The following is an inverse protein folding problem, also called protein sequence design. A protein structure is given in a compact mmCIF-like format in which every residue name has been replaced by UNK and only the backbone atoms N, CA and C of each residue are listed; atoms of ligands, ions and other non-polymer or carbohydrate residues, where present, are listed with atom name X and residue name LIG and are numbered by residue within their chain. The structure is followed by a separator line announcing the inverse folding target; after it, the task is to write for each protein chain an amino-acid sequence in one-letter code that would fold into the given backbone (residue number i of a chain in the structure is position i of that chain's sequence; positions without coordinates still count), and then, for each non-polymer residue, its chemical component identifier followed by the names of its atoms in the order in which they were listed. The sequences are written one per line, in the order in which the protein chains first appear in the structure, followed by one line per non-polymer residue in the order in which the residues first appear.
data_IF_881039940039
#
_entry.id   IF_881039940039
#
_cell.length_a   1.000
_cell.length_b   1.000
_cell.length_c   1.000
_cell.angle_alpha   90.00
_cell.angle_beta   90.00
_cell.angle_gamma   90.00
#
_symmetry.space_group_name_H-M   'P 1'
#
loop_
_entity.id
_entity.type
_entity.pdbx_description
1 polymer ?
#
# COMPACT_ATOMS: atom_id res chain seq x y z
N UNK A 1 -36.31 -32.05 -11.96
CA UNK A 1 -35.88 -30.91 -13.28
C UNK A 1 -34.80 -30.47 -12.15
N UNK A 2 -32.93 -30.90 -12.34
CA UNK A 2 -31.90 -30.13 -11.92
C UNK A 2 -31.55 -29.08 -11.76
N UNK A 3 -31.87 -28.33 -11.09
CA UNK A 3 -31.04 -26.95 -10.32
C UNK A 3 -29.98 -26.92 -10.56
N UNK A 4 -28.58 -26.42 -11.32
CA UNK A 4 -27.56 -26.28 -11.22
C UNK A 4 -27.68 -24.86 -10.31
N UNK A 5 -26.99 -24.55 -9.82
CA UNK A 5 -26.92 -23.19 -9.24
C UNK A 5 -24.92 -23.08 -9.86
N UNK A 6 -25.15 -21.90 -10.29
CA UNK A 6 -23.74 -21.27 -10.48
C UNK A 6 -23.38 -20.46 -9.34
N UNK A 7 -22.52 -20.97 -8.45
CA UNK A 7 -21.81 -20.32 -7.76
C UNK A 7 -20.85 -19.61 -8.17
N UNK A 8 -21.33 -18.13 -8.55
CA UNK A 8 -19.94 -16.89 -9.47
C UNK A 8 -19.71 -16.62 -7.43
N UNK A 9 -17.89 -16.78 -8.02
CA UNK A 9 -17.41 -16.56 -7.04
C UNK A 9 -16.93 -15.34 -7.47
N UNK A 10 -16.94 -14.12 -6.20
CA UNK A 10 -16.81 -13.17 -5.95
C UNK A 10 -15.63 -12.69 -5.74
N UNK A 11 -14.32 -12.95 -5.72
CA UNK A 11 -13.10 -12.68 -5.60
C UNK A 11 -12.93 -11.22 -4.91
N UNK A 12 -12.97 -11.18 -3.87
CA UNK A 12 -13.12 -10.21 -2.78
C UNK A 12 -11.44 -9.67 -3.04
N UNK A 13 -10.91 -9.16 -3.66
CA UNK A 13 -9.70 -8.38 -4.05
C UNK A 13 -9.98 -6.67 -3.76
N UNK A 14 -10.60 -6.87 -2.11
CA UNK A 14 -11.08 -5.43 -1.76
C UNK A 14 -10.01 -4.31 -1.30
N UNK A 15 -8.92 -4.85 -0.31
CA UNK A 15 -7.83 -4.82 0.58
C UNK A 15 -6.71 -3.58 -0.36
N UNK A 16 -6.28 -4.29 -1.38
CA UNK A 16 -5.37 -3.29 -2.50
C UNK A 16 -5.89 -1.98 -2.67
N UNK A 17 -7.21 -2.33 -3.73
CA UNK A 17 -8.02 -1.07 -4.21
C UNK A 17 -8.00 -0.21 -3.25
N UNK A 18 -8.43 -0.34 -1.82
CA UNK A 18 -8.71 0.70 -0.54
C UNK A 18 -7.50 1.42 -0.03
N UNK A 19 -6.44 0.81 -0.33
CA UNK A 19 -5.21 1.14 0.03
C UNK A 19 -4.55 2.30 -0.81
N UNK A 20 -4.78 2.67 -2.28
CA UNK A 20 -4.59 3.29 -3.05
C UNK A 20 -5.02 5.14 -2.87
N UNK A 21 -4.03 5.76 -2.80
CA UNK A 21 -4.66 7.43 -2.69
C UNK A 21 -3.02 8.15 -2.32
N UNK A 22 -3.57 9.37 -2.91
CA UNK A 22 -2.59 10.67 -2.09
C UNK A 22 -2.84 10.61 -0.56
N UNK A 23 -1.64 10.41 0.13
CA UNK A 23 -1.81 10.27 2.00
C UNK A 23 -0.66 11.26 2.49
N UNK A 24 -1.24 11.86 3.32
CA UNK A 24 -0.21 12.33 4.34
C UNK A 24 0.33 12.38 5.61
N UNK A 25 1.70 12.24 5.59
CA UNK A 25 2.03 11.77 7.09
C UNK A 25 2.63 13.01 7.98
N UNK A 26 2.46 13.41 8.93
CA UNK A 26 3.09 14.21 9.69
C UNK A 26 4.21 13.77 10.05
N UNK A 27 5.49 14.12 10.12
CA UNK A 27 6.82 14.28 10.64
C UNK A 27 7.16 15.44 11.28
N UNK A 28 6.97 15.46 12.32
CA UNK A 28 7.69 16.66 12.92
C UNK A 28 6.71 17.85 12.62
N UNK A 29 7.31 19.20 12.22
CA UNK A 29 6.32 20.40 11.72
C UNK A 29 5.86 19.78 9.80
N UNK A 30 7.12 19.12 9.54
CA UNK A 30 6.68 18.74 8.37
C UNK A 30 5.61 17.67 7.68
N UNK A 31 4.55 18.06 6.76
CA UNK A 31 3.80 17.48 6.08
C UNK A 31 4.23 16.51 4.78
N UNK A 32 4.35 15.16 4.69
CA UNK A 32 4.88 14.74 3.82
C UNK A 32 3.87 13.57 3.25
N UNK A 33 3.93 13.95 1.76
CA UNK A 33 3.17 13.22 1.10
C UNK A 33 3.49 12.28 -0.02
N UNK A 34 2.99 10.84 0.12
CA UNK A 34 2.98 9.67 0.18
C UNK A 34 2.06 9.22 -0.87
N UNK A 35 2.19 8.55 -2.12
CA UNK A 35 1.57 8.44 -3.23
C UNK A 35 1.51 6.61 -3.38
N UNK A 36 0.40 6.49 -2.91
CA UNK A 36 0.01 4.78 -3.28
C UNK A 36 -1.10 4.31 -4.43
N UNK A 37 0.24 3.67 -5.12
CA UNK A 37 -0.81 3.34 -6.62
C UNK A 37 -1.00 1.85 -6.60
N UNK A 38 -2.28 1.82 -7.54
CA UNK A 38 -2.81 -0.03 -8.29
C UNK A 38 -1.84 -0.91 -8.71
N UNK A 39 -0.95 0.03 -9.53
CA UNK A 39 0.25 -0.89 -9.37
C UNK A 39 1.32 -1.38 -9.09
N UNK A 40 1.03 -1.42 -7.85
CA UNK A 40 1.84 -1.81 -6.36
C UNK A 40 3.11 -0.97 -6.35
N UNK A 41 3.21 0.25 -6.63
CA UNK A 41 4.25 1.28 -6.91
C UNK A 41 3.56 2.24 -5.49
N UNK A 42 4.93 2.44 -4.51
CA UNK A 42 4.57 3.90 -4.07
C UNK A 42 5.45 4.77 -4.04
N UNK A 43 5.48 6.19 -3.86
CA UNK A 43 6.30 7.38 -3.85
C UNK A 43 6.21 7.91 -2.63
N UNK A 44 7.23 8.60 -2.32
CA UNK A 44 7.56 9.31 -0.83
C UNK A 44 8.79 10.72 -1.42
N UNK A 45 8.35 11.64 -1.48
CA UNK A 45 9.28 12.25 -1.98
C UNK A 45 10.24 11.94 -3.55
N UNK A 46 11.03 11.56 -3.47
CA UNK A 46 11.70 11.31 -4.41
C UNK A 46 12.06 9.39 -4.63
N UNK A 47 12.23 8.44 -2.94
CA UNK A 47 12.14 7.21 -3.08
C UNK A 47 10.88 6.90 -3.96
N UNK A 48 10.99 5.77 -4.67
CA UNK A 48 10.13 4.92 -4.96
C UNK A 48 9.91 2.97 -3.97
N UNK A 49 8.64 3.15 -3.84
CA UNK A 49 8.72 1.47 -3.39
C UNK A 49 7.97 0.74 -4.07
N UNK A 50 7.90 -0.30 -3.55
CA UNK A 50 7.17 -1.22 -4.10
C UNK A 50 6.44 -2.07 -2.89
N UNK A 51 4.95 -2.09 -2.92
CA UNK A 51 4.34 -2.05 -1.42
C UNK A 51 3.69 -3.78 -1.69
N UNK A 52 3.10 -4.13 -0.70
CA UNK A 52 1.81 -5.50 -1.10
C UNK A 52 0.77 -5.77 0.56
N UNK A 53 -0.11 -5.98 0.39
CA UNK A 53 -1.14 -6.19 1.63
C UNK A 53 -1.11 -7.65 1.46
N UNK A 54 -0.80 -7.83 3.21
CA UNK A 54 -0.67 -9.55 3.05
C UNK A 54 -1.24 -9.15 4.30
N UNK A 55 -3.11 -9.91 4.87
CA UNK A 55 -3.77 -10.34 5.65
C UNK A 55 -3.91 -8.58 6.35
N UNK A 56 -3.23 -8.29 7.20
CA UNK A 56 -3.43 -6.97 7.83
C UNK A 56 -2.44 -6.42 7.93
N UNK A 57 -1.13 -6.89 7.38
CA UNK A 57 0.42 -6.25 7.04
C UNK A 57 0.03 -5.15 5.66
N UNK A 58 1.04 -4.36 5.99
CA UNK A 58 1.28 -2.98 4.92
C UNK A 58 3.19 -4.10 4.59
N UNK A 59 3.91 -5.39 3.66
CA UNK A 59 4.47 -5.04 3.66
C UNK A 59 5.67 -4.05 2.40
N UNK A 60 6.66 -3.69 2.50
CA UNK A 60 7.18 -2.47 1.51
C UNK A 60 8.64 -2.92 1.49
N UNK A 61 9.07 -2.83 -0.05
CA UNK A 61 10.71 -2.61 0.00
C UNK A 61 10.96 -1.43 -0.92
N UNK A 62 12.27 -1.20 -0.87
CA UNK A 62 13.22 -0.08 -1.72
C UNK A 62 14.06 -0.34 -2.94
N UNK A 63 14.29 -1.67 -3.18
CA UNK A 63 14.07 -2.14 -4.15
C UNK A 63 16.06 -2.85 -3.68
N UNK A 64 16.37 -2.81 -2.28
CA UNK A 64 17.62 -3.68 -1.54
C UNK A 64 17.55 -5.06 -2.15
N UNK A 65 16.01 -5.84 -2.31
CA UNK A 65 15.43 -6.73 -1.86
C UNK A 65 14.68 -7.66 -0.48
N UNK A 66 14.86 -6.30 0.57
CA UNK A 66 14.71 -6.79 2.03
C UNK A 66 13.10 -5.94 1.72
N UNK A 67 12.18 -6.93 2.19
CA UNK A 67 11.03 -6.80 2.81
C UNK A 67 10.50 -6.60 4.02
N UNK A 68 10.47 -4.69 4.81
CA UNK A 68 9.77 -4.42 5.52
C UNK A 68 8.24 -4.73 5.66
N UNK A 69 7.96 -4.82 6.97
CA UNK A 69 7.00 -5.56 7.53
C UNK A 69 6.24 -4.84 8.67
N UNK A 70 4.65 -4.10 7.83
CA UNK A 70 4.39 -3.73 8.99
C UNK A 70 2.63 -4.30 9.48
N UNK A 71 2.44 -3.64 10.28
CA UNK A 71 0.73 -3.75 10.64
C UNK A 71 -0.22 -2.73 10.56
N UNK A 72 -0.67 -2.81 10.00
CA UNK A 72 -1.81 -2.32 9.13
C UNK A 72 -3.27 -2.08 9.69
N UNK A 73 -4.01 -0.87 9.78
CA UNK A 73 -5.34 -0.23 10.00
C UNK A 73 -5.58 0.78 9.00
N UNK A 74 -7.22 0.07 8.50
CA UNK A 74 -7.32 1.26 7.45
C UNK A 74 -8.38 1.49 7.62
N UNK A 75 -9.41 2.88 7.78
CA UNK A 75 -10.14 3.44 8.02
C UNK A 75 -10.59 4.17 7.59
N UNK A 76 -11.64 4.11 6.40
CA UNK A 76 -11.93 5.34 5.34
C UNK A 76 -10.36 6.06 5.27
N UNK A 77 -10.36 7.35 5.13
CA UNK A 77 -9.18 7.99 4.94
C UNK A 77 -8.16 8.37 5.87
N UNK A 78 -8.25 7.47 7.05
CA UNK A 78 -7.16 7.25 7.92
C UNK A 78 -6.29 5.87 7.92
N UNK A 79 -5.23 5.93 7.65
CA UNK A 79 -4.05 4.61 7.83
C UNK A 79 -3.45 5.07 8.45
N UNK A 80 -3.48 3.58 9.42
CA UNK A 80 -2.38 3.52 10.65
C UNK A 80 -1.57 1.87 10.39
N UNK A 81 0.17 2.34 10.52
CA UNK A 81 0.74 1.59 10.14
C UNK A 81 1.74 1.60 11.80
N UNK A 82 2.23 0.32 12.04
CA UNK A 82 2.91 -0.01 13.26
C UNK A 82 4.16 -1.17 13.28
N UNK A 83 4.76 -0.57 14.18
CA UNK A 83 6.10 -2.27 13.77
C UNK A 83 6.48 -1.85 13.26
N UNK A 84 7.46 -3.15 12.65
CA UNK A 84 8.82 -2.56 11.44
C UNK A 84 9.66 -1.80 12.49
N UNK A 85 10.52 -0.89 11.61
CA UNK A 85 11.55 0.17 12.06
C UNK A 85 10.74 1.13 12.97
N UNK A 86 9.38 1.29 13.02
CA UNK A 86 8.70 2.27 13.83
C UNK A 86 8.53 2.35 15.11
N UNK A 87 9.34 3.42 15.59
CA UNK A 87 9.62 3.47 17.11
C UNK A 87 7.64 3.64 18.06
N UNK A 88 6.86 4.31 16.93
CA UNK A 88 5.41 4.61 17.62
C UNK A 88 4.71 4.67 16.35
N UNK A 89 3.11 3.95 16.21
CA UNK A 89 2.68 3.80 15.03
C UNK A 89 2.30 5.84 14.44
N UNK A 90 2.16 5.47 12.79
CA UNK A 90 2.54 6.54 12.11
C UNK A 90 0.98 6.43 11.72
N UNK A 91 0.08 7.55 11.20
CA UNK A 91 -1.08 8.06 11.11
C UNK A 91 -0.76 8.50 9.97
N UNK A 92 -1.77 8.13 8.84
CA UNK A 92 -1.32 8.91 7.54
C UNK A 92 -3.09 9.59 6.92
N UNK A 93 -3.43 10.57 6.63
CA UNK A 93 -4.83 10.78 6.03
C UNK A 93 -4.41 11.11 4.24
N UNK A 94 -5.39 10.41 4.14
CA UNK A 94 -5.87 10.49 2.65
C UNK A 94 -6.43 11.72 2.06
N UNK A 95 -5.63 12.30 1.03
CA UNK A 95 -6.40 13.72 1.07
C UNK A 95 -6.48 13.74 -0.67
N UNK A 96 -6.31 12.60 -1.60
CA UNK A 96 -7.19 12.18 -2.27
C UNK A 96 -7.06 11.19 -3.54
N UNK A 97 -7.31 10.74 -4.37
CA UNK A 97 -7.15 9.58 -5.49
C UNK A 97 -5.03 9.70 -5.94
N UNK A 98 -5.27 8.48 -6.36
CA UNK A 98 -3.68 8.01 -6.76
C UNK A 98 -3.45 8.98 -7.84
N UNK A 99 -2.44 9.22 -8.11
CA UNK A 99 -1.94 9.71 -9.57
C UNK A 99 -1.59 8.40 -10.15
N UNK A 100 -1.40 8.24 -11.66
CA UNK A 100 -0.32 7.34 -12.45
C UNK A 100 1.30 7.29 -12.10
N UNK A 101 1.52 6.40 -12.08
CA UNK A 101 3.19 6.49 -11.66
C UNK A 101 3.61 6.78 -13.43
N UNK A 102 4.49 7.93 -13.17
CA UNK A 102 5.33 8.13 -14.41
C UNK A 102 6.21 7.13 -15.05
N UNK A 103 6.27 6.98 -16.23
CA UNK A 103 6.84 6.22 -16.84
C UNK A 103 8.58 5.70 -16.34
N UNK A 104 8.76 6.96 -16.21
CA UNK A 104 10.27 6.94 -15.90
C UNK A 104 10.80 6.92 -14.61
N UNK A 105 9.95 6.25 -13.63
CA UNK A 105 9.46 5.90 -12.24
C UNK A 105 9.82 4.37 -12.23
N UNK A 106 11.18 3.76 -11.99
CA UNK A 106 11.63 2.52 -11.96
C UNK A 106 10.77 1.92 -10.69
N UNK A 107 10.16 0.64 -10.55
CA UNK A 107 9.60 0.00 -9.40
C UNK A 107 10.52 -1.28 -8.73
N UNK A 108 10.89 -1.05 -7.91
CA UNK A 108 11.81 -2.11 -6.94
C UNK A 108 10.96 -3.53 -7.56
N UNK A 109 12.13 -4.63 -8.19
CA UNK A 109 11.56 -5.72 -8.39
C UNK A 109 10.90 -6.68 -7.01
N UNK A 110 9.65 -7.77 -7.41
CA UNK A 110 9.26 -8.26 -6.70
C UNK A 110 10.34 -9.02 -6.21
N UNK A 111 10.45 -9.94 -5.12
CA UNK A 111 11.22 -11.38 -4.37
C UNK A 111 10.91 -11.96 -5.79
N UNK A 112 11.78 -12.91 -5.83
CA UNK A 112 11.86 -14.33 -6.86
C UNK A 112 10.74 -15.22 -5.68
N UNK A 113 10.06 -15.73 -7.25
CA UNK A 113 9.28 -16.51 -6.23
C UNK A 113 9.81 -17.89 -5.33
N UNK A 114 9.58 -18.42 -4.56
CA UNK A 114 9.90 -19.54 -3.50
C UNK A 114 10.11 -20.99 -4.51
#
# INVERSE_FOLDING_TARGET
MRWTILLGVLIVAQAPARLTGNWQAKAGDEIRHIMVRSDSSAQFGQDVARWRVVGDSLWITLGDGVWQVYGMKLAGDKLTISGGDLEKPVTLRRVGPSTARPDTLTIPEPPAPN
#
